data_IF_043106455914
#
_entry.id   IF_043106455914
#
_cell.length_a   1.000
_cell.length_b   1.000
_cell.length_c   1.000
_cell.angle_alpha   90.00
_cell.angle_beta   90.00
_cell.angle_gamma   90.00
#
_symmetry.space_group_name_H-M   'P 1'
#
loop_
_entity.id
_entity.type
_entity.pdbx_description
1 polymer ?
#
# COMPACT_ATOMS: atom_id res chain seq x y z
N UNK A 1 20.58 5.72 5.97
CA UNK A 1 20.30 4.81 4.81
C UNK A 1 20.31 3.66 4.90
N UNK A 2 19.19 2.66 4.54
CA UNK A 2 19.32 1.20 4.55
C UNK A 2 19.83 0.47 6.04
N UNK A 3 19.21 0.96 7.28
CA UNK A 3 18.68 0.41 8.59
C UNK A 3 17.35 -0.23 7.92
N UNK A 4 16.97 -0.42 7.41
CA UNK A 4 15.91 -1.28 6.56
C UNK A 4 16.15 -1.47 5.38
N UNK A 5 16.81 -2.83 4.60
CA UNK A 5 17.18 -3.01 3.40
C UNK A 5 16.42 -3.34 2.65
N UNK A 6 16.02 -2.64 1.36
CA UNK A 6 15.28 -2.66 0.46
C UNK A 6 15.64 -4.26 -0.17
N UNK A 7 14.58 -4.74 -1.23
CA UNK A 7 14.94 -6.18 -1.88
C UNK A 7 15.11 -5.28 -3.63
N UNK A 8 16.37 -5.60 -3.61
CA UNK A 8 17.14 -5.05 -5.34
C UNK A 8 17.28 -6.59 -6.23
N UNK A 9 17.21 -7.59 -5.74
CA UNK A 9 16.79 -9.08 -6.10
C UNK A 9 15.70 -10.21 -5.82
N UNK A 10 14.34 -9.33 -6.09
CA UNK A 10 13.29 -10.09 -5.19
C UNK A 10 13.01 -11.09 -6.02
N UNK A 11 12.88 -12.31 -5.19
CA UNK A 11 12.80 -13.91 -5.84
C UNK A 11 11.37 -14.12 -5.45
N UNK A 12 11.12 -15.09 -6.43
CA UNK A 12 9.31 -15.44 -6.57
C UNK A 12 8.91 -16.79 -6.37
N UNK A 13 7.90 -17.39 -6.12
CA UNK A 13 7.31 -18.81 -6.84
C UNK A 13 6.12 -18.15 -7.00
N UNK A 14 5.44 -19.22 -7.70
CA UNK A 14 4.27 -19.45 -8.57
C UNK A 14 3.28 -19.60 -7.42
N UNK A 15 2.00 -18.62 -7.65
CA UNK A 15 1.30 -18.82 -6.35
C UNK A 15 0.72 -20.21 -6.06
N UNK A 16 0.64 -20.86 -6.65
CA UNK A 16 0.77 -22.67 -6.66
C UNK A 16 1.76 -23.58 -6.04
N UNK A 17 2.38 -22.64 -5.65
CA UNK A 17 3.65 -23.22 -4.63
C UNK A 17 3.80 -22.32 -3.03
N UNK A 18 3.27 -21.58 -3.07
CA UNK A 18 3.12 -20.92 -2.00
C UNK A 18 2.26 -21.55 -0.73
N UNK A 19 2.73 -22.58 0.41
CA UNK A 19 1.97 -22.86 1.31
C UNK A 19 1.85 -22.05 2.69
N UNK A 20 2.38 -21.35 2.61
CA UNK A 20 3.39 -20.93 4.19
C UNK A 20 2.31 -18.92 3.93
N UNK A 21 1.44 -18.47 3.86
CA UNK A 21 1.35 -17.55 3.38
C UNK A 21 -0.40 -17.63 3.70
N UNK A 22 -0.97 -17.29 4.85
CA UNK A 22 -2.04 -17.31 5.34
C UNK A 22 -3.27 -16.77 3.94
N UNK A 23 -4.18 -16.93 3.67
CA UNK A 23 -5.35 -16.98 2.95
C UNK A 23 -6.07 -15.20 3.30
N UNK A 24 -6.04 -15.20 4.53
CA UNK A 24 -6.68 -13.96 4.87
C UNK A 24 -5.28 -12.43 5.00
N UNK A 25 -4.29 -12.97 4.84
CA UNK A 25 -2.93 -11.79 4.64
C UNK A 25 -2.80 -11.23 3.74
N UNK A 26 -2.78 -9.88 3.71
CA UNK A 26 -2.74 -8.77 2.82
C UNK A 26 -1.13 -8.69 1.87
N UNK A 27 -1.93 -8.83 0.51
CA UNK A 27 -0.85 -8.71 -0.27
C UNK A 27 -1.11 -7.46 -1.34
N UNK A 28 0.20 -7.03 -1.37
CA UNK A 28 0.16 -5.60 -2.70
C UNK A 28 -0.07 -6.19 -4.06
N UNK A 29 -1.09 -5.86 -5.18
CA UNK A 29 -1.03 -6.89 -6.23
C UNK A 29 -1.40 -5.26 -7.40
N UNK A 30 -0.03 -5.93 -8.13
CA UNK A 30 -0.12 -5.03 -9.45
C UNK A 30 0.39 -6.32 -10.73
N UNK A 31 -0.80 -5.94 -11.59
CA UNK A 31 -0.77 -6.83 -12.91
C UNK A 31 -0.12 -5.87 -13.89
N UNK A 32 1.31 -5.87 -14.59
CA UNK A 32 1.21 -5.27 -15.84
C UNK A 32 1.49 -6.47 -16.64
N UNK A 33 0.63 -5.88 -18.07
CA UNK A 33 0.66 -7.13 -19.42
C UNK A 33 -0.19 -7.71 -18.73
N UNK A 34 0.15 -9.19 -19.48
CA UNK A 34 0.29 -11.21 -18.86
C UNK A 34 0.68 -11.21 -17.36
N UNK A 35 2.01 -10.34 -16.62
CA UNK A 35 2.16 -10.60 -15.66
C UNK A 35 1.65 -9.92 -14.63
N UNK A 36 1.32 -11.00 -13.61
CA UNK A 36 0.25 -10.79 -12.14
C UNK A 36 1.43 -10.91 -10.86
N UNK A 37 1.93 -9.50 -10.07
CA UNK A 37 2.71 -10.51 -9.20
C UNK A 37 1.94 -9.86 -7.46
N UNK A 38 2.13 -10.65 -6.65
CA UNK A 38 1.77 -10.37 -5.15
C UNK A 38 3.38 -9.95 -4.61
N UNK A 39 3.03 -8.77 -3.59
CA UNK A 39 3.97 -8.95 -2.62
C UNK A 39 3.28 -8.42 -1.17
N UNK A 40 3.78 -10.00 -0.51
CA UNK A 40 3.00 -9.88 1.20
C UNK A 40 3.67 -8.59 1.61
N UNK A 41 2.72 -8.42 2.70
CA UNK A 41 2.96 -6.80 3.76
C UNK A 41 3.87 -7.37 4.82
N UNK A 42 3.64 -8.98 5.25
CA UNK A 42 4.61 -9.29 5.65
C UNK A 42 6.23 -9.76 5.56
N UNK A 43 6.69 -9.35 4.53
CA UNK A 43 7.77 -9.20 3.89
C UNK A 43 8.07 -7.63 3.67
N UNK A 44 7.12 -6.86 3.08
CA UNK A 44 7.00 -5.33 3.27
C UNK A 44 7.00 -4.58 4.34
N UNK A 45 6.73 -5.04 5.36
CA UNK A 45 6.73 -4.25 6.96
C UNK A 45 8.17 -4.63 7.24
N UNK A 46 9.21 -5.36 6.56
CA UNK A 46 10.56 -5.06 6.80
C UNK A 46 12.10 -5.05 5.98
N UNK A 47 10.70 -4.60 4.72
CA UNK A 47 12.04 -4.07 3.62
C UNK A 47 11.68 -2.58 3.02
N UNK A 48 10.23 -2.71 3.27
CA UNK A 48 9.90 -1.10 2.67
C UNK A 48 9.65 -0.74 1.69
N UNK A 49 10.90 -1.59 0.25
CA UNK A 49 10.50 -0.78 -0.61
C UNK A 49 11.39 -2.47 -1.60
N UNK A 50 10.74 -3.32 -2.55
CA UNK A 50 11.24 -4.05 -3.54
C UNK A 50 11.02 -3.06 -5.00
N UNK A 51 12.19 -3.26 -5.53
CA UNK A 51 13.06 -3.03 -6.91
C UNK A 51 12.79 -4.09 -7.82
N UNK A 52 11.88 -4.10 -8.97
CA UNK A 52 11.39 -5.36 -9.40
C UNK A 52 11.10 -4.95 -11.06
N UNK A 53 11.10 -6.03 -11.96
CA UNK A 53 10.00 -5.68 -13.45
C UNK A 53 9.22 -6.44 -13.61
N UNK A 54 8.41 -5.92 -13.97
CA UNK A 54 6.87 -6.81 -14.18
C UNK A 54 6.39 -6.62 -15.84
N UNK A 55 6.33 -7.83 -16.44
CA UNK A 55 5.94 -7.38 -18.08
C UNK A 55 6.51 -6.17 -18.29
N UNK A 56 7.91 -6.62 -18.31
CA UNK A 56 8.96 -5.69 -19.09
C UNK A 56 8.96 -3.94 -18.24
N UNK A 57 8.33 -3.55 -17.25
CA UNK A 57 8.45 -2.33 -16.77
C UNK A 57 8.88 -2.56 -15.49
N UNK A 58 9.80 -1.35 -15.37
CA UNK A 58 10.76 -1.50 -13.88
C UNK A 58 9.72 -0.59 -13.32
N UNK A 59 9.17 -1.37 -11.88
CA UNK A 59 9.09 -0.64 -10.66
C UNK A 59 9.38 -0.89 -9.63
N UNK A 60 9.19 -0.15 -8.63
CA UNK A 60 9.61 -0.07 -7.07
C UNK A 60 7.94 0.05 -6.32
N UNK A 61 8.11 -1.29 -5.67
CA UNK A 61 7.14 -1.36 -4.85
C UNK A 61 6.95 -1.22 -3.34
N UNK A 62 6.66 -0.23 -2.90
CA UNK A 62 6.41 0.34 -1.48
C UNK A 62 5.64 -0.01 -0.45
N UNK A 63 5.91 0.13 0.75
CA UNK A 63 4.59 0.07 1.93
C UNK A 63 5.85 0.71 3.24
N UNK A 64 4.52 1.88 2.94
CA UNK A 64 5.07 2.56 4.72
C UNK A 64 3.65 1.66 5.65
N UNK A 65 4.36 1.22 6.74
CA UNK A 65 3.48 0.87 8.19
C UNK A 65 2.99 1.55 8.66
N UNK A 66 3.72 3.08 8.94
CA UNK A 66 2.84 4.43 9.78
C UNK A 66 2.39 4.83 9.05
N UNK A 67 1.72 4.75 7.58
CA UNK A 67 0.79 5.15 6.99
C UNK A 67 -0.26 4.21 6.41
N UNK A 68 -0.02 3.21 6.68
CA UNK A 68 -0.26 2.18 6.37
C UNK A 68 -0.53 2.46 4.54
N UNK A 69 0.40 2.97 3.92
CA UNK A 69 0.18 3.09 2.25
C UNK A 69 1.49 2.05 1.65
N UNK A 70 0.66 1.30 0.84
CA UNK A 70 1.27 0.91 -0.61
C UNK A 70 1.10 1.52 -1.37
N UNK A 71 2.47 2.04 -1.96
CA UNK A 71 2.22 2.52 -3.29
C UNK A 71 3.25 2.08 -4.45
N UNK A 72 2.86 1.79 -5.76
CA UNK A 72 3.48 1.16 -6.71
C UNK A 72 4.21 2.56 -7.63
N UNK A 73 5.14 2.35 -8.29
CA UNK A 73 5.96 3.45 -9.08
C UNK A 73 6.39 2.55 -10.18
N UNK A 74 6.05 3.56 -11.37
CA UNK A 74 7.27 3.20 -12.48
C UNK A 74 8.86 4.17 -12.33
N UNK A 75 9.89 3.51 -11.74
CA UNK A 75 11.29 3.94 -11.36
C UNK A 75 11.67 4.32 -12.82
N UNK A 76 11.09 4.77 -13.79
CA UNK A 76 12.15 5.30 -15.14
C UNK A 76 11.92 7.01 -14.65
N UNK A 77 13.09 8.13 -14.53
CA UNK A 77 12.63 9.30 -14.54
C UNK A 77 13.61 9.67 -15.75
N UNK A 78 13.30 10.84 -16.53
CA UNK A 78 14.17 11.10 -17.07
C UNK A 78 14.88 10.49 -18.34
N UNK A 79 14.64 9.35 -18.46
CA UNK A 79 15.26 8.33 -19.44
C UNK A 79 16.46 7.06 -18.56
N UNK A 80 16.43 7.67 -17.47
CA UNK A 80 16.75 6.57 -16.35
C UNK A 80 15.84 5.63 -15.14
N UNK A 81 16.50 4.58 -15.55
CA UNK A 81 15.99 3.34 -14.18
C UNK A 81 16.42 4.01 -12.63
N UNK A 82 15.63 4.18 -11.84
CA UNK A 82 16.23 4.37 -10.78
C UNK A 82 16.17 3.30 -9.86
N UNK A 83 17.52 2.82 -9.02
CA UNK A 83 16.71 1.72 -7.75
C UNK A 83 16.45 2.66 -6.62
N UNK A 84 15.60 2.27 -5.75
CA UNK A 84 15.15 3.30 -4.61
C UNK A 84 15.60 2.09 -3.07
N UNK A 85 15.87 3.12 -2.22
CA UNK A 85 16.26 2.43 -0.54
C UNK A 85 15.87 3.06 0.24
N UNK A 86 15.85 2.91 1.64
CA UNK A 86 14.98 3.32 2.82
C UNK A 86 16.18 4.58 3.18
N UNK A 87 16.05 5.30 3.17
CA UNK A 87 16.35 6.54 3.74
C UNK A 87 16.83 6.56 5.36
N UNK A 88 15.67 6.06 5.85
CA UNK A 88 15.66 6.12 7.64
C UNK A 88 15.22 7.33 8.16
N UNK A 89 14.64 8.23 7.20
CA UNK A 89 14.00 9.65 7.69
C UNK A 89 12.24 9.27 7.36
N UNK A 90 11.72 10.40 7.86
CA UNK A 90 10.14 10.46 7.83
C UNK A 90 9.86 11.82 7.87
N UNK A 91 9.01 12.06 7.05
CA UNK A 91 8.09 13.45 6.71
C UNK A 91 6.50 13.17 6.83
N UNK A 92 5.97 13.58 7.66
CA UNK A 92 4.50 13.60 7.97
C UNK A 92 3.93 12.23 8.35
N UNK A 93 5.22 11.40 9.20
CA UNK A 93 5.30 10.22 9.60
C UNK A 93 5.58 8.63 8.27
N UNK A 94 5.40 9.44 7.26
CA UNK A 94 5.55 8.55 5.83
C UNK A 94 7.19 8.94 5.80
N UNK A 95 7.38 7.38 4.70
CA UNK A 95 8.18 6.88 4.73
C UNK A 95 9.36 7.97 3.30
N UNK A 96 10.94 8.67 3.49
CA UNK A 96 11.55 8.85 2.89
C UNK A 96 12.11 7.58 2.18
N UNK A 97 12.21 8.00 0.52
CA UNK A 97 12.44 7.06 -0.52
C UNK A 97 14.14 7.97 -0.73
N UNK A 98 15.31 7.40 -1.15
CA UNK A 98 16.38 7.70 -1.72
C UNK A 98 16.03 6.95 -2.81
N UNK A 99 16.98 7.53 -3.92
CA UNK A 99 17.43 6.64 -5.11
C UNK A 99 18.56 6.78 -5.11
N UNK A 100 19.46 5.53 -5.68
CA UNK A 100 20.93 5.77 -5.36
C UNK A 100 22.01 6.25 -6.16
N UNK A 101 20.62 6.48 -7.66
CA UNK A 101 21.82 7.15 -8.66
C UNK A 101 21.95 8.65 -8.60
N UNK A 102 21.30 9.18 -7.75
CA UNK A 102 21.54 10.55 -7.67
C UNK A 102 21.61 11.23 -6.22
N UNK A 103 21.21 10.29 -5.26
CA UNK A 103 20.85 10.42 -4.13
C UNK A 103 19.94 11.41 -3.42
N UNK A 104 18.80 11.79 -4.46
CA UNK A 104 18.06 12.23 -3.93
C UNK A 104 17.26 12.19 -3.33
N UNK A 105 16.25 12.57 -2.39
CA UNK A 105 15.09 12.08 -1.80
C UNK A 105 13.62 12.08 -2.19
N UNK A 106 12.84 10.85 -1.95
CA UNK A 106 11.60 11.43 -2.49
C UNK A 106 10.47 10.83 -1.46
N UNK A 107 9.69 11.64 -1.48
CA UNK A 107 8.11 10.86 -0.04
C UNK A 107 7.18 10.10 -1.18
N UNK A 108 7.67 8.80 -0.13
CA UNK A 108 6.68 7.21 -0.74
C UNK A 108 5.26 7.85 -1.09
N UNK A 109 4.71 8.86 -0.08
CA UNK A 109 3.48 8.93 0.02
C UNK A 109 2.99 8.98 -1.41
N UNK A 110 3.52 10.24 -2.19
CA UNK A 110 3.42 11.20 -3.68
C UNK A 110 4.27 10.94 -4.48
N UNK A 111 5.21 10.28 -4.63
CA UNK A 111 6.11 10.19 -5.23
C UNK A 111 7.06 11.25 -5.86
N UNK A 112 7.19 12.11 -5.09
CA UNK A 112 7.63 13.41 -5.36
C UNK A 112 9.15 13.75 -4.96
N UNK A 113 10.07 14.23 -5.68
CA UNK A 113 11.02 14.63 -5.68
C UNK A 113 11.53 15.87 -4.42
N UNK A 114 11.95 15.69 -3.59
CA UNK A 114 11.87 16.36 -1.90
C UNK A 114 13.43 17.04 -1.67
N UNK A 115 14.19 16.63 -2.06
CA UNK A 115 15.71 16.96 -1.75
C UNK A 115 16.82 16.38 -2.59
N UNK A 116 17.60 17.18 -3.56
CA UNK A 116 18.78 16.69 -4.11
C UNK A 116 18.30 16.66 -6.01
N UNK A 117 19.11 16.10 -6.59
CA UNK A 117 18.69 16.32 -8.51
C UNK A 117 17.39 16.54 -8.69
N UNK A 118 16.98 15.53 -8.14
CA UNK A 118 15.20 15.26 -8.87
C UNK A 118 14.48 16.18 -8.07
N UNK A 119 14.25 17.21 -6.93
CA UNK A 119 13.71 18.58 -6.80
C UNK A 119 12.57 18.04 -7.64
N UNK A 120 11.54 18.04 -7.34
CA UNK A 120 10.32 18.68 -8.07
C UNK A 120 9.98 17.82 -9.10
N UNK A 121 10.54 16.38 -9.27
CA UNK A 121 10.52 15.31 -10.46
C UNK A 121 9.03 14.51 -9.80
N UNK A 122 8.22 14.01 -10.69
CA UNK A 122 7.27 13.18 -9.90
C UNK A 122 7.43 11.82 -10.86
N UNK A 123 7.30 10.52 -9.90
CA UNK A 123 7.49 9.47 -10.45
C UNK A 123 5.70 9.35 -10.43
N UNK A 124 5.55 8.07 -11.94
CA UNK A 124 4.84 8.26 -12.73
C UNK A 124 4.03 6.67 -11.39
N UNK A 125 2.67 7.52 -10.58
CA UNK A 125 2.20 6.03 -9.76
C UNK A 125 1.50 4.94 -10.78
N UNK A 126 1.22 3.90 -10.45
CA UNK A 126 1.49 2.34 -11.33
C UNK A 126 -0.04 1.77 -10.62
N UNK A 127 -1.12 1.41 -11.02
CA UNK A 127 -2.42 1.02 -10.54
C UNK A 127 -2.40 -0.45 -9.61
N UNK A 128 -2.05 -0.01 -8.12
CA UNK A 128 -2.09 -1.39 -7.37
C UNK A 128 -2.75 -1.35 -6.27
N UNK A 129 -3.23 -2.82 -5.90
CA UNK A 129 -4.31 -2.81 -4.76
C UNK A 129 -3.94 -3.56 -3.67
N UNK A 130 -4.53 -3.89 -2.13
CA UNK A 130 -4.02 -4.62 -1.00
C UNK A 130 -5.34 -5.37 -0.81
N UNK A 131 -4.83 -6.62 -0.88
CA UNK A 131 -5.76 -7.72 -1.27
C UNK A 131 -5.73 -8.90 -0.07
N UNK A 132 -6.70 -9.41 0.33
CA UNK A 132 -6.09 -10.89 0.50
C UNK A 132 -5.61 -11.98 -0.02
N UNK A 133 -4.38 -12.79 0.45
CA UNK A 133 -4.04 -13.44 -0.67
C UNK A 133 -4.99 -14.49 -1.29
N UNK A 134 -5.91 -15.06 -0.18
CA UNK A 134 -6.88 -16.04 -1.03
C UNK A 134 -7.42 -15.02 -2.18
N UNK A 135 -8.14 -14.05 -2.33
CA UNK A 135 -8.08 -13.32 -3.78
C UNK A 135 -7.30 -13.31 -4.67
N UNK A 136 -6.37 -12.95 -4.42
CA UNK A 136 -4.95 -12.72 -5.15
C UNK A 136 -5.06 -13.87 -6.31
N UNK A 137 -4.67 -15.46 -5.54
CA UNK A 137 -4.75 -16.72 -5.68
C UNK A 137 -6.20 -17.12 -6.56
N UNK A 138 -7.57 -16.31 -6.43
CA UNK A 138 -8.37 -16.96 -7.41
C UNK A 138 -8.01 -16.12 -8.35
N UNK A 139 -7.87 -14.73 -8.30
CA UNK A 139 -8.00 -13.98 -9.69
C UNK A 139 -6.52 -14.23 -10.42
N UNK A 140 -5.77 -14.86 -9.91
CA UNK A 140 -4.12 -14.78 -10.42
C UNK A 140 -3.77 -16.50 -10.34
N UNK A 141 -4.76 -17.32 -10.99
CA UNK A 141 -3.67 -18.40 -10.60
C UNK A 141 -2.58 -19.17 -11.20
N UNK A 142 -2.11 -18.29 -12.45
CA UNK A 142 -0.64 -17.87 -12.66
C UNK A 142 0.34 -17.09 -12.58
N UNK A 143 0.01 -16.42 -11.41
CA UNK A 143 0.49 -14.86 -10.43
C UNK A 143 2.01 -15.88 -10.17
N UNK A 144 2.54 -14.43 -9.85
CA UNK A 144 3.86 -15.07 -8.71
C UNK A 144 3.62 -14.20 -7.40
N UNK A 145 4.50 -14.75 -6.47
CA UNK A 145 4.45 -14.18 -5.31
C UNK A 145 5.53 -13.85 -4.77
N UNK A 146 5.95 -12.41 -3.78
CA UNK A 146 7.42 -12.63 -3.76
C UNK A 146 7.68 -13.18 -2.48
N UNK A 147 9.13 -14.02 -2.49
CA UNK A 147 8.98 -14.97 -1.18
C UNK A 147 10.17 -14.28 -0.55
N UNK A 148 10.92 -14.98 0.43
CA UNK A 148 11.54 -14.42 1.35
C UNK A 148 13.38 -15.00 0.59
N UNK A 149 13.86 -14.16 0.62
CA UNK A 149 15.65 -14.58 0.22
C UNK A 149 15.97 -15.38 1.16
N UNK A 150 16.72 -16.37 0.25
CA UNK A 150 17.79 -17.38 1.25
C UNK A 150 18.19 -16.99 2.30
N UNK A 151 18.87 -15.40 2.52
CA UNK A 151 20.17 -14.44 3.15
C UNK A 151 19.68 -14.17 4.48
N UNK A 152 18.81 -13.87 4.60
CA UNK A 152 18.19 -13.12 6.54
C UNK A 152 16.69 -13.88 6.65
N UNK A 153 16.93 -14.42 7.49
CA UNK A 153 15.94 -15.08 9.04
C UNK A 153 15.27 -13.86 9.33
N UNK A 154 14.56 -13.25 9.01
CA UNK A 154 13.43 -12.39 9.23
C UNK A 154 12.34 -13.14 9.58
N UNK A 155 11.61 -12.53 10.56
CA UNK A 155 10.48 -12.87 11.40
C UNK A 155 9.56 -12.39 10.61
N UNK A 156 9.35 -12.75 9.23
CA UNK A 156 8.67 -12.40 8.47
C UNK A 156 7.05 -13.26 8.75
N UNK A 157 5.95 -11.99 9.20
CA UNK A 157 4.79 -11.95 9.35
C UNK A 157 4.72 -12.14 11.47
N UNK A 158 5.73 -11.74 11.62
CA UNK A 158 5.46 -11.08 12.70
C UNK A 158 5.21 -9.23 12.80
N UNK A 159 4.22 -8.84 13.67
CA UNK A 159 4.19 -7.14 13.13
C UNK A 159 4.88 -6.32 14.01
N UNK A 160 5.99 -5.49 13.97
CA UNK A 160 7.04 -4.53 14.75
C UNK A 160 5.71 -3.54 15.63
N UNK A 161 4.56 -3.76 14.67
CA UNK A 161 3.56 -2.30 15.01
C UNK A 161 2.31 -2.82 15.98
N UNK A 162 2.42 -3.51 17.09
CA UNK A 162 1.71 -4.05 17.32
C UNK A 162 0.10 -3.46 18.19
N UNK A 163 -0.80 -3.53 17.88
CA UNK A 163 -2.15 -2.50 17.71
C UNK A 163 -1.99 -1.04 17.50
N UNK A 164 -1.40 -0.67 16.41
CA UNK A 164 -0.51 0.80 15.79
C UNK A 164 -2.21 1.00 15.44
N UNK A 165 -2.68 0.49 14.61
CA UNK A 165 -3.80 0.53 14.07
C UNK A 165 -5.28 0.59 14.92
N UNK A 166 -5.30 0.88 16.06
CA UNK A 166 -5.85 1.04 17.21
C UNK A 166 -5.33 1.77 18.21
N UNK A 167 -4.46 2.71 18.26
CA UNK A 167 -3.78 3.60 18.48
C UNK A 167 -4.10 5.24 18.92
N UNK A 168 -4.18 5.68 19.83
CA UNK A 168 -5.04 6.92 19.71
C UNK A 168 -4.23 7.86 18.63
N UNK A 169 -2.85 7.80 18.69
CA UNK A 169 -2.10 9.21 18.20
C UNK A 169 -0.89 7.96 17.12
N UNK A 170 -1.04 8.55 15.97
CA UNK A 170 0.41 8.20 14.82
C UNK A 170 1.55 8.36 15.15
N UNK A 171 2.31 7.41 15.02
CA UNK A 171 3.91 7.48 15.30
C UNK A 171 4.67 8.52 15.15
N UNK A 172 5.64 9.22 15.64
CA UNK A 172 6.39 10.50 15.14
C UNK A 172 5.58 11.50 14.17
N UNK A 173 4.43 11.58 14.27
CA UNK A 173 3.45 12.30 13.49
C UNK A 173 3.39 13.85 14.65
N UNK A 174 3.54 15.01 13.64
CA UNK A 174 3.42 15.97 14.91
C UNK A 174 2.30 16.98 14.01
N UNK A 175 1.50 16.51 13.21
CA UNK A 175 0.65 17.18 12.61
C UNK A 175 -0.58 17.42 12.96
N UNK A 176 -1.56 18.36 12.64
CA UNK A 176 -3.21 18.50 13.53
C UNK A 176 -4.08 17.59 12.28
N UNK A 177 -4.50 16.64 13.19
CA UNK A 177 -5.76 15.87 12.18
C UNK A 177 -7.17 16.50 12.60
N UNK A 178 -7.80 17.07 11.55
CA UNK A 178 -9.26 17.86 11.50
C UNK A 178 -10.28 17.24 10.46
N UNK A 179 -10.80 15.81 11.27
CA UNK A 179 -11.28 15.08 10.14
C UNK A 179 -12.10 14.27 10.59
N UNK A 180 -13.37 13.53 9.88
CA UNK A 180 -14.35 12.19 10.49
C UNK A 180 -13.70 11.16 10.88
N UNK A 181 -13.51 10.64 11.48
CA UNK A 181 -13.19 9.19 12.30
C UNK A 181 -11.35 9.50 13.23
N UNK A 182 -10.64 8.66 13.69
CA UNK A 182 -9.74 8.82 14.09
C UNK A 182 -8.52 9.30 12.98
N UNK A 183 -7.35 9.65 13.45
CA UNK A 183 -6.02 9.95 12.79
C UNK A 183 -5.84 8.38 11.86
N UNK A 184 -5.77 7.10 12.73
CA UNK A 184 -5.36 6.43 12.51
C UNK A 184 -6.46 5.72 11.77
N UNK A 185 -7.68 5.84 11.40
CA UNK A 185 -8.79 5.16 10.68
C UNK A 185 -8.63 4.73 9.51
N UNK A 186 -8.75 3.84 8.85
CA UNK A 186 -8.58 3.22 7.46
C UNK A 186 -9.67 4.45 6.56
N UNK A 187 -9.19 4.47 5.29
CA UNK A 187 -9.33 5.68 4.68
C UNK A 187 -8.98 5.04 3.12
N UNK A 188 -10.39 4.56 2.53
CA UNK A 188 -9.84 4.20 0.87
C UNK A 188 -10.17 5.59 0.26
N UNK A 189 -8.95 5.88 -0.72
CA UNK A 189 -8.78 7.23 -1.04
C UNK A 189 -8.81 6.96 -2.48
N UNK A 190 -9.21 8.00 -3.67
CA UNK A 190 -9.34 8.03 -4.99
C UNK A 190 -9.14 9.35 -5.35
N UNK A 191 -8.16 10.01 -5.65
CA UNK A 191 -7.52 11.25 -6.03
C UNK A 191 -7.79 11.61 -4.77
N UNK A 192 -8.58 12.96 -4.56
CA UNK A 192 -8.55 14.24 -3.63
C UNK A 192 -9.85 13.60 -2.41
N UNK A 193 -10.69 12.37 -2.94
CA UNK A 193 -11.56 11.98 -2.31
C UNK A 193 -11.49 10.70 -1.30
N UNK A 194 -12.18 11.06 -0.16
CA UNK A 194 -11.76 9.33 0.35
C UNK A 194 -13.10 9.24 1.46
N UNK A 195 -13.17 7.99 1.55
CA UNK A 195 -14.39 7.11 2.46
C UNK A 195 -13.83 6.20 3.62
N UNK A 196 -14.66 6.40 4.69
CA UNK A 196 -13.71 5.81 6.08
C UNK A 196 -14.20 4.17 5.74
N UNK A 197 -13.45 3.57 6.16
CA UNK A 197 -13.33 1.68 5.93
C UNK A 197 -14.30 1.23 6.88
N UNK A 198 -14.24 1.82 8.04
CA UNK A 198 -15.66 1.46 9.07
C UNK A 198 -17.20 1.86 8.40
N UNK A 199 -17.63 2.59 7.98
CA UNK A 199 -18.32 3.36 7.39
C UNK A 199 -18.99 2.14 5.92
N UNK A 200 -17.60 1.91 5.14
CA UNK A 200 -18.29 0.64 3.72
C UNK A 200 -18.18 -0.81 4.43
N UNK A 201 -17.71 -0.76 5.80
CA UNK A 201 -17.85 -2.05 6.07
C UNK A 201 -19.70 -2.26 7.02
N UNK A 202 -20.14 -1.25 7.59
CA UNK A 202 -21.23 -1.20 7.86
C UNK A 202 -22.38 -0.74 7.19
N UNK A 203 -22.43 -0.49 5.68
CA UNK A 203 -23.15 -0.45 4.64
C UNK A 203 -23.01 -1.27 3.55
N UNK A 204 -21.86 -2.67 3.05
CA UNK A 204 -21.19 -3.03 2.35
C UNK A 204 -21.04 -2.44 1.29
N UNK A 205 -22.13 -1.50 0.76
CA UNK A 205 -21.81 -0.74 -0.79
C UNK A 205 -21.78 0.61 -0.21
N UNK A 206 -21.06 1.25 -0.77
CA UNK A 206 -21.55 2.78 -0.62
C UNK A 206 -21.49 3.55 -2.40
N UNK A 207 -22.54 4.25 -2.51
CA UNK A 207 -22.57 4.96 -4.04
C UNK A 207 -22.12 6.18 -4.19
N UNK A 208 -21.33 6.87 -4.52
CA UNK A 208 -21.45 8.22 -4.28
C UNK A 208 -20.89 8.62 -5.16
N UNK A 209 -21.59 9.46 -6.02
CA UNK A 209 -20.65 10.36 -7.43
C UNK A 209 -21.13 8.84 -8.63
N UNK A 210 -20.26 8.65 -9.30
CA UNK A 210 -20.13 7.69 -10.55
C UNK A 210 -19.38 6.37 -9.50
N UNK A 211 -19.18 6.74 -8.35
CA UNK A 211 -18.30 5.45 -7.69
C UNK A 211 -19.43 4.21 -7.15
N UNK A 212 -18.70 3.03 -6.80
CA UNK A 212 -19.20 2.30 -6.53
C UNK A 212 -17.93 1.57 -5.59
N UNK A 213 -18.01 1.43 -4.05
CA UNK A 213 -17.11 1.04 -3.35
C UNK A 213 -18.18 0.45 -2.48
N UNK A 214 -17.26 -1.25 -2.70
CA UNK A 214 -18.05 -2.65 -2.19
C UNK A 214 -17.24 -3.03 -1.20
N UNK A 215 -16.94 -3.69 0.23
CA UNK A 215 -16.30 -3.95 1.05
C UNK A 215 -16.53 -5.61 1.32
N UNK A 216 -15.77 -6.49 1.20
CA UNK A 216 -15.64 -7.75 1.73
C UNK A 216 -15.06 -8.07 2.62
N UNK A 217 -15.58 -9.07 3.07
CA UNK A 217 -14.73 -9.96 4.13
C UNK A 217 -13.67 -10.85 4.38
N UNK A 218 -12.53 -10.92 5.27
CA UNK A 218 -11.61 -11.58 5.23
C UNK A 218 -10.19 -11.19 4.59
N UNK A 219 -9.98 -10.01 5.29
CA UNK A 219 -8.54 -9.48 5.11
C UNK A 219 -8.03 -8.97 6.49
N UNK A 220 -7.33 -9.38 6.82
CA UNK A 220 -6.20 -9.30 8.10
C UNK A 220 -5.53 -7.78 8.42
N UNK A 221 -5.70 -7.03 9.48
CA UNK A 221 -5.16 -5.87 9.59
C UNK A 221 -3.57 -6.59 9.65
N UNK A 222 -2.53 -6.18 8.89
CA UNK A 222 -0.78 -6.07 8.98
C UNK A 222 -0.91 -5.27 10.70
N UNK A 223 -1.28 -4.34 11.17
CA UNK A 223 -0.65 -4.08 12.35
C UNK A 223 -1.74 -3.73 13.65
N UNK A 224 -2.40 -5.10 13.27
CA UNK A 224 -3.09 -5.28 15.14
C UNK A 224 -2.61 -6.33 16.03
N UNK A 225 -2.41 -7.27 15.46
CA UNK A 225 -1.61 -8.63 16.47
C UNK A 225 -0.38 -8.29 15.90
N UNK A 226 0.33 -9.03 17.52
CA UNK A 226 1.65 -9.58 16.84
C UNK A 226 2.58 -10.07 15.86
N UNK A 227 1.08 -11.02 15.43
CA UNK A 227 1.28 -11.80 14.38
C UNK A 227 0.11 -11.02 12.93
N UNK A 228 0.61 -11.20 11.78
CA UNK A 228 -0.42 -10.63 10.54
C UNK A 228 -1.63 -11.72 10.37
N UNK A 229 -0.92 -12.99 10.07
CA UNK A 229 -1.98 -14.15 9.98
C UNK A 229 -3.34 -13.85 11.57
N UNK A 230 -3.20 -13.36 12.81
CA UNK A 230 -4.25 -13.01 13.73
C UNK A 230 -4.60 -11.89 13.96
N UNK A 231 -4.60 -10.83 12.82
CA UNK A 231 -5.10 -9.78 12.91
C UNK A 231 -6.58 -9.73 13.03
N UNK A 232 -7.08 -8.64 12.95
CA UNK A 232 -8.53 -8.74 13.26
C UNK A 232 -8.94 -7.98 11.50
N UNK A 233 -10.14 -8.55 11.08
CA UNK A 233 -10.56 -8.24 10.01
C UNK A 233 -11.15 -6.83 10.00
N UNK A 234 -10.17 -6.28 8.92
CA UNK A 234 -10.42 -5.34 8.21
C UNK A 234 -11.37 -5.68 6.74
N UNK A 235 -11.25 -6.17 6.60
CA UNK A 235 -11.98 -6.11 5.29
C UNK A 235 -11.15 -5.96 3.51
N UNK A 236 -11.56 -5.98 2.58
CA UNK A 236 -11.16 -5.34 1.37
C UNK A 236 -12.15 -4.72 0.74
N UNK A 237 -11.50 -3.73 -0.19
CA UNK A 237 -12.67 -3.15 -1.03
C UNK A 237 -12.58 -3.74 -2.58
N UNK A 238 -13.69 -3.28 -3.80
CA UNK A 238 -13.44 -3.06 -4.86
C UNK A 238 -14.00 -1.43 -4.78
N UNK A 239 -13.16 -0.67 -5.81
CA UNK A 239 -13.55 0.41 -6.19
C UNK A 239 -13.83 0.53 -7.60
N UNK A 240 -15.57 0.68 -7.97
CA UNK A 240 -15.42 0.67 -9.67
C UNK A 240 -15.91 2.05 -10.41
N UNK A 241 -15.75 2.49 -11.37
CA UNK A 241 -16.66 4.02 -11.52
C UNK A 241 -17.52 3.64 -12.63
N UNK A 242 -19.05 3.74 -12.80
CA UNK A 242 -19.71 3.61 -13.77
C UNK A 242 -19.44 4.37 -15.46
N UNK A 243 -19.67 3.55 -15.68
CA UNK A 243 -19.55 4.11 -17.30
C UNK A 243 -20.63 3.58 -18.59
N UNK A 244 -20.97 4.14 -19.32
CA UNK A 244 -21.87 3.81 -19.98
C UNK A 244 -22.51 2.18 -20.66
N UNK A 245 -21.24 1.76 -20.31
CA UNK A 245 -21.96 0.01 -20.72
C UNK A 245 -21.20 -0.99 -18.78
N UNK A 246 -21.83 -0.24 -17.61
CA UNK A 246 -21.21 -0.65 -16.40
C UNK A 246 -20.72 -0.30 -15.52
N UNK A 247 -19.93 -1.10 -15.07
CA UNK A 247 -19.11 -0.62 -13.81
C UNK A 247 -17.61 -0.90 -14.63
N UNK A 248 -16.53 -0.41 -14.04
CA UNK A 248 -14.60 -0.63 -14.42
C UNK A 248 -14.33 -0.60 -13.31
N UNK A 249 -13.34 -1.61 -12.80
CA UNK A 249 -12.37 -1.25 -11.79
C UNK A 249 -11.53 0.33 -12.01
N UNK A 250 -11.36 1.02 -10.91
CA UNK A 250 -10.06 1.96 -10.95
C UNK A 250 -9.45 1.61 -9.78
N UNK A 251 -8.70 2.51 -9.92
CA UNK A 251 -7.35 2.23 -8.94
C UNK A 251 -7.96 3.43 -7.74
N UNK A 252 -7.60 2.71 -6.20
CA UNK A 252 -7.70 4.16 -5.31
C UNK A 252 -6.54 3.11 -4.06
N UNK A 253 -6.25 3.69 -3.29
CA UNK A 253 -4.97 3.57 -2.22
C UNK A 253 -5.90 3.02 -0.93
N UNK A 254 -5.61 2.34 0.03
CA UNK A 254 -5.91 1.81 1.55
C UNK A 254 -4.86 2.90 2.16
N UNK A 255 -5.18 3.31 3.04
CA UNK A 255 -4.37 4.74 3.95
C UNK A 255 -4.69 4.60 5.05
N UNK A 256 -3.97 5.50 6.34
CA UNK A 256 -4.93 5.94 7.09
C UNK A 256 -5.03 7.57 7.00
N UNK A 257 -6.13 7.82 7.84
CA UNK A 257 -6.98 9.09 7.63
C UNK A 257 -6.21 10.55 7.87
N UNK A 258 -5.00 10.01 8.64
CA UNK A 258 -4.06 11.38 9.24
C UNK A 258 -3.02 11.55 8.03
N UNK A 259 -2.22 10.71 7.24
CA UNK A 259 -1.76 10.57 6.23
C UNK A 259 -2.34 11.08 5.00
N UNK A 260 -3.82 10.73 4.74
CA UNK A 260 -4.08 11.06 3.66
C UNK A 260 -4.40 12.44 3.82
N UNK A 261 -4.69 13.21 4.81
CA UNK A 261 -5.24 14.74 4.86
C UNK A 261 -3.75 15.65 5.10
N UNK A 262 -2.82 14.72 5.48
CA UNK A 262 -1.00 15.66 5.28
C UNK A 262 -0.86 15.36 3.78
N UNK A 263 -1.38 14.75 2.99
CA UNK A 263 -0.39 15.09 1.41
C UNK A 263 -1.68 15.27 0.67
N UNK A 264 -3.07 15.82 1.31
CA UNK A 264 -4.25 15.97 0.61
C UNK A 264 -4.66 16.94 1.61
N UNK A 265 -4.32 18.63 1.84
CA UNK A 265 -4.93 19.50 2.61
C UNK A 265 -6.03 19.23 2.32
N UNK A 266 -6.17 19.48 1.01
CA UNK A 266 -7.84 20.24 0.63
C UNK A 266 -8.70 18.88 -0.15
N UNK A 267 -8.11 18.00 0.50
CA UNK A 267 -8.97 16.81 0.09
C UNK A 267 -9.95 15.93 1.03
N UNK A 268 -11.03 15.36 1.07
CA UNK A 268 -12.37 15.04 1.24
C UNK A 268 -12.32 13.95 2.42
N UNK A 269 -12.64 13.46 3.37
CA UNK A 269 -12.90 12.34 3.96
C UNK A 269 -14.40 12.40 3.71
N UNK A 270 -15.67 11.55 2.80
CA UNK A 270 -16.55 11.25 3.63
C UNK A 270 -16.78 10.48 4.84
N UNK A 271 -17.95 10.96 5.40
CA UNK A 271 -18.20 10.00 6.38
C UNK A 271 -19.79 9.91 6.28
N UNK A 272 -20.01 8.29 6.32
CA UNK A 272 -21.44 8.03 6.05
C UNK A 272 -22.45 7.53 7.37
N UNK A 273 -23.10 7.83 8.33
CA UNK A 273 -23.37 7.59 9.61
C UNK A 273 -24.23 6.10 8.99
N UNK A 274 -24.05 5.00 10.32
CA UNK A 274 -24.86 3.27 10.16
C UNK A 274 -26.24 4.06 10.14
N UNK A 275 -26.79 3.18 8.86
CA UNK A 275 -28.49 3.03 9.43
C UNK A 275 -28.74 2.34 10.46
#
# INVERSE_FOLDING_TARGET
KDGIPAIDAPQFKDVSGVNDLGGQEPVIVLKINEEAKAYPLRILMWHEIANDTIGGVPVTVTYCPLCNAAVVFDRRVNGKVLDFGVSGKLRHSDMIMYDRQTESWWQQFVGRGIVGAMTGMELKRLPARVIPFSAFKASYPNGKVLVAGNGNARHYGENPYVKYDSAENPFLYRGHYDGPGQPLSYVVAVEKDAWLLDDLRNAGVIEHDDLRLEWYEGMNSALDAGRIDQGRDIGFIAVQKKTTSGYEDISYNTTFAFAFKAFHPDGVIHSFPAR
#
